data_IF_362443627978
#
_entry.id   IF_362443627978
#
_cell.length_a   1.000
_cell.length_b   1.000
_cell.length_c   1.000
_cell.angle_alpha   90.00
_cell.angle_beta   90.00
_cell.angle_gamma   90.00
#
_symmetry.space_group_name_H-M   'P 1'
#
loop_
_entity.id
_entity.type
_entity.pdbx_description
1 polymer ?
#
# COMPACT_ATOMS: atom_id res chain seq x y z
N UNK A 1 -4.05 -15.94 -5.35
CA UNK A 1 -4.15 -15.02 -6.38
C UNK A 1 -5.51 -14.33 -6.67
N UNK A 2 -6.64 -14.88 -7.84
CA UNK A 2 -7.03 -14.66 -8.35
C UNK A 2 -8.45 -14.30 -7.34
N UNK A 3 -8.70 -15.31 -6.40
CA UNK A 3 -9.93 -14.54 -5.47
C UNK A 3 -9.38 -13.67 -4.18
N UNK A 4 -7.85 -13.42 -4.20
CA UNK A 4 -7.56 -12.01 -3.01
C UNK A 4 -7.95 -11.14 -4.13
N UNK A 5 -7.83 -11.18 -5.40
CA UNK A 5 -7.84 -9.59 -5.92
C UNK A 5 -9.68 -9.25 -6.55
N UNK A 6 -10.26 -10.80 -6.47
CA UNK A 6 -11.59 -10.64 -6.69
C UNK A 6 -12.43 -9.40 -5.30
N UNK A 7 -12.00 -10.69 -4.18
CA UNK A 7 -12.12 -10.21 -2.48
C UNK A 7 -12.13 -8.85 -2.20
N UNK A 8 -10.83 -8.45 -2.94
CA UNK A 8 -10.55 -6.55 -2.81
C UNK A 8 -11.38 -6.07 -3.78
N UNK A 9 -11.29 -6.39 -4.59
CA UNK A 9 -12.63 -5.54 -5.47
C UNK A 9 -13.31 -4.98 -5.40
N UNK A 10 -14.57 -6.12 -5.08
CA UNK A 10 -15.66 -5.93 -3.82
C UNK A 10 -15.59 -5.11 -2.67
N UNK A 11 -14.86 -5.57 -1.57
CA UNK A 11 -14.67 -4.56 -0.46
C UNK A 11 -14.05 -3.23 -0.90
N UNK A 12 -13.42 -3.04 -1.26
CA UNK A 12 -11.87 -1.46 -1.24
C UNK A 12 -12.32 -0.99 -2.19
N UNK A 13 -12.62 -1.59 -3.49
CA UNK A 13 -12.30 -0.62 -4.71
C UNK A 13 -13.72 0.13 -4.95
N UNK A 14 -13.50 1.35 -5.49
CA UNK A 14 -14.64 2.16 -5.66
C UNK A 14 -14.91 2.69 -7.33
N UNK A 15 -15.73 2.65 -8.09
CA UNK A 15 -15.82 3.08 -9.73
C UNK A 15 -14.93 4.08 -9.62
N UNK A 16 -14.76 5.21 -9.39
CA UNK A 16 -13.68 6.54 -10.00
C UNK A 16 -12.55 5.92 -9.45
N UNK A 17 -11.87 4.66 -9.00
CA UNK A 17 -10.51 4.16 -8.52
C UNK A 17 -10.15 4.24 -10.38
N UNK A 18 -10.99 3.75 -11.23
CA UNK A 18 -10.57 3.01 -12.67
C UNK A 18 -9.80 1.88 -12.81
N UNK A 19 -9.68 1.08 -13.64
CA UNK A 19 -9.20 -0.19 -13.78
C UNK A 19 -8.28 -0.26 -12.82
N UNK A 20 -8.28 -1.78 -12.13
CA UNK A 20 -7.39 -2.59 -11.24
C UNK A 20 -5.79 -2.26 -12.43
N UNK A 21 -4.64 -2.02 -12.07
CA UNK A 21 -3.75 -2.46 -12.58
C UNK A 21 -2.57 -3.53 -12.41
N UNK A 22 -2.18 -3.51 -10.92
CA UNK A 22 -1.45 -4.68 -9.82
C UNK A 22 -1.79 -4.24 -8.89
N UNK A 23 -1.16 -5.53 -8.50
CA UNK A 23 -1.09 -5.76 -6.88
C UNK A 23 0.35 -6.33 -6.44
N UNK A 24 0.84 -6.04 -5.50
CA UNK A 24 2.24 -6.61 -4.94
C UNK A 24 1.77 -6.74 -3.37
N UNK A 25 2.99 -7.78 -2.79
CA UNK A 25 2.88 -7.96 -1.18
C UNK A 25 4.23 -6.91 -1.23
N UNK A 26 4.09 -6.30 0.18
CA UNK A 26 5.42 -5.02 0.04
C UNK A 26 5.87 -5.25 1.79
N UNK A 27 6.89 -5.13 2.00
CA UNK A 27 7.41 -5.12 3.20
C UNK A 27 7.08 -3.00 3.62
N UNK A 28 6.11 -2.47 4.43
CA UNK A 28 6.52 -1.42 5.03
C UNK A 28 7.43 -1.20 6.17
N UNK A 29 8.22 0.06 6.05
CA UNK A 29 9.32 0.05 6.93
C UNK A 29 9.07 1.43 7.31
N UNK A 30 8.51 1.42 9.12
CA UNK A 30 7.85 2.66 9.64
C UNK A 30 9.13 3.90 10.07
N UNK A 31 9.04 5.07 10.40
CA UNK A 31 10.12 5.79 11.00
C UNK A 31 10.91 4.91 12.53
N UNK A 32 10.73 4.05 12.92
CA UNK A 32 11.05 3.56 14.13
C UNK A 32 11.50 2.10 13.64
N UNK A 33 11.98 1.93 12.39
CA UNK A 33 12.38 0.73 11.25
C UNK A 33 11.88 -0.51 11.73
N UNK A 34 10.61 -0.54 12.11
CA UNK A 34 8.92 -2.24 12.14
C UNK A 34 8.91 -1.83 11.04
N UNK A 35 9.13 -3.12 10.91
CA UNK A 35 8.70 -4.59 9.51
C UNK A 35 7.35 -4.75 9.45
N UNK A 36 6.41 -4.32 8.27
CA UNK A 36 5.09 -4.70 8.38
C UNK A 36 4.79 -5.12 6.63
N UNK A 37 4.19 -6.80 6.59
CA UNK A 37 3.75 -6.77 5.46
C UNK A 37 2.54 -5.84 5.39
N UNK A 38 2.43 -5.55 3.59
CA UNK A 38 0.97 -4.89 3.26
C UNK A 38 0.92 -5.37 1.85
N UNK A 39 -0.37 -5.64 1.76
CA UNK A 39 -0.70 -5.33 0.30
C UNK A 39 -0.92 -4.02 -0.25
N UNK A 40 -0.34 -3.95 -1.78
CA UNK A 40 -0.39 -2.67 -2.50
C UNK A 40 -0.90 -2.73 -3.49
N UNK A 41 -2.00 -1.98 -3.67
CA UNK A 41 -2.72 -2.24 -5.09
C UNK A 41 -2.67 -0.87 -5.87
N UNK A 42 -2.16 -1.43 -7.71
CA UNK A 42 -2.61 -0.26 -8.27
C UNK A 42 -3.57 -0.13 -9.05
N UNK A 43 -4.40 1.14 -8.88
CA UNK A 43 -5.31 1.42 -10.11
C UNK A 43 -4.80 2.88 -10.68
N UNK A 44 -5.85 2.96 -11.36
CA UNK A 44 -5.02 3.91 -13.28
C UNK A 44 -5.72 5.61 -12.33
N UNK A 45 -6.14 5.32 -11.06
CA UNK A 45 -6.23 7.05 -9.88
C UNK A 45 -5.79 6.89 -8.78
N UNK A 46 -5.42 5.73 -8.45
CA UNK A 46 -5.54 5.64 -7.05
C UNK A 46 -4.11 4.78 -6.55
N UNK A 47 -3.41 4.39 -5.41
CA UNK A 47 -2.75 2.95 -5.05
C UNK A 47 -3.50 3.13 -3.52
N UNK A 48 -3.55 1.94 -3.20
CA UNK A 48 -4.25 1.43 -1.95
C UNK A 48 -2.69 0.57 -1.27
N UNK A 49 -2.31 1.08 0.27
CA UNK A 49 -1.97 0.68 1.41
C UNK A 49 -2.85 -0.58 2.20
N UNK A 50 -3.13 -1.62 2.23
CA UNK A 50 -3.54 -2.73 2.92
C UNK A 50 -2.86 -3.27 3.91
N UNK A 51 -3.62 -3.34 4.82
CA UNK A 51 -3.50 -4.31 6.13
C UNK A 51 -4.53 -5.58 5.86
N UNK A 52 -3.52 -6.75 5.31
CA UNK A 52 -4.83 -7.98 5.20
C UNK A 52 -4.38 -8.94 5.88
N UNK A 53 -5.35 -9.30 6.66
CA UNK A 53 -5.50 -10.48 7.68
C UNK A 53 -5.56 -12.40 6.43
N UNK A 54 -4.42 -12.45 6.46
CA UNK A 54 -3.94 -13.92 5.74
C UNK A 54 -5.17 -14.59 5.94
N UNK A 55 -4.67 -14.93 7.24
CA UNK A 55 -6.04 -16.02 7.97
C UNK A 55 -7.31 -15.99 8.00
N UNK A 56 -7.91 -14.88 8.53
CA UNK A 56 -9.42 -14.36 8.52
C UNK A 56 -10.19 -13.39 6.77
N UNK A 57 -9.21 -13.69 5.73
CA UNK A 57 -8.90 -12.93 4.47
C UNK A 57 -9.56 -12.35 4.55
N UNK A 58 -9.66 -10.98 5.37
CA UNK A 58 -9.96 -9.36 4.99
C UNK A 58 -9.48 -8.77 5.48
N UNK A 59 -9.68 -7.30 4.98
CA UNK A 59 -9.16 -6.02 5.14
C UNK A 59 -9.52 -5.46 6.24
N UNK A 60 -8.56 -5.10 7.31
CA UNK A 60 -8.44 -4.68 8.54
C UNK A 60 -8.51 -3.15 8.45
N UNK A 61 -6.96 -2.70 7.78
CA UNK A 61 -7.01 -1.71 7.39
C UNK A 61 -6.72 -0.76 6.16
N UNK A 62 -7.09 0.51 5.67
CA UNK A 62 -6.85 0.33 4.20
C UNK A 62 -6.52 2.21 4.16
N UNK A 63 -5.45 2.25 3.81
CA UNK A 63 -5.62 3.95 3.19
C UNK A 63 -5.19 3.67 1.48
N UNK A 64 -6.36 4.67 1.26
CA UNK A 64 -6.36 4.90 -0.42
C UNK A 64 -5.65 6.33 -0.27
N UNK A 65 -4.33 7.00 -1.61
CA UNK A 65 -4.04 7.83 -1.84
C UNK A 65 -3.84 7.81 -3.47
N UNK A 66 -4.56 9.17 -3.69
CA UNK A 66 -4.84 9.68 -4.90
C UNK A 66 -3.38 9.90 -6.08
N UNK A 67 -3.24 9.63 -7.26
CA UNK A 67 -1.99 9.30 -8.00
C UNK A 67 -1.81 10.90 -8.24
N UNK A 68 -2.93 11.99 -8.29
CA UNK A 68 -2.54 13.16 -8.28
C UNK A 68 -1.97 14.03 -7.42
N UNK A 69 -1.75 13.21 -6.15
CA UNK A 69 -1.22 13.78 -5.18
C UNK A 69 0.02 13.44 -4.84
N UNK A 70 0.71 12.18 -5.64
CA UNK A 70 2.24 11.57 -5.53
C UNK A 70 3.14 12.94 -5.85
N UNK A 71 3.74 13.64 -5.14
CA UNK A 71 4.87 14.82 -5.76
C UNK A 71 5.85 13.49 -6.58
N UNK A 72 6.42 12.60 -6.07
CA UNK A 72 7.64 11.94 -5.90
C UNK A 72 7.84 10.20 -5.63
N UNK A 73 8.54 9.73 -6.28
CA UNK A 73 8.86 8.02 -5.86
C UNK A 73 10.20 7.89 -5.96
N UNK A 74 11.08 7.61 -4.92
CA UNK A 74 12.64 7.47 -4.92
C UNK A 74 12.89 5.98 -4.86
N UNK A 75 13.71 5.54 -5.11
CA UNK A 75 14.14 4.21 -5.28
C UNK A 75 15.57 4.63 -5.11
N UNK A 76 16.26 3.21 -3.91
CA UNK A 76 17.64 3.66 -3.37
C UNK A 76 17.85 2.50 -2.45
N UNK A 77 18.67 2.72 -1.67
CA UNK A 77 18.67 1.47 -0.68
C UNK A 77 18.23 2.50 0.70
N UNK A 78 17.54 1.87 1.64
CA UNK A 78 17.47 2.39 2.73
C UNK A 78 18.42 2.75 3.61
N UNK A 79 18.67 4.29 3.86
CA UNK A 79 19.65 4.75 4.50
C UNK A 79 18.93 6.01 5.76
N UNK A 80 19.55 5.53 6.43
CA UNK A 80 18.91 6.57 7.67
C UNK A 80 19.92 7.90 7.55
N UNK A 81 19.33 9.50 8.03
CA UNK A 81 20.13 10.43 7.99
C UNK A 81 21.15 10.03 8.90
N UNK A 82 22.07 10.48 9.05
CA UNK A 82 23.62 11.15 9.89
C UNK A 82 23.45 11.69 10.75
N UNK A 83 22.46 12.26 11.02
CA UNK A 83 21.82 13.34 11.93
C UNK A 83 20.54 13.02 12.77
N UNK A 84 20.01 13.04 13.97
CA UNK A 84 19.03 12.70 14.33
C UNK A 84 18.47 14.32 14.42
N UNK A 85 16.60 14.08 14.15
CA UNK A 85 15.86 15.41 14.03
C UNK A 85 15.15 15.52 15.25
N UNK A 86 15.90 14.89 16.52
CA UNK A 86 15.60 15.02 17.84
C UNK A 86 16.16 16.07 18.52
N UNK A 87 15.67 16.98 19.22
CA UNK A 87 16.56 18.02 19.82
C UNK A 87 17.27 17.20 21.31
#
# INVERSE_FOLDING_TARGET
MQQLVHNIGESVLIPEDGAFVALWILTQIDHWNNEHERLVILTERNFYILRYDFLQCHVKDSRRIGLGQLTSVVTGPLVFPSKSLMP
#
